data_IF_929259753092
#
_entry.id   IF_929259753092
#
_cell.length_a   1.000
_cell.length_b   1.000
_cell.length_c   1.000
_cell.angle_alpha   90.00
_cell.angle_beta   90.00
_cell.angle_gamma   90.00
#
_symmetry.space_group_name_H-M   'P 1'
#
loop_
_entity.id
_entity.type
_entity.pdbx_description
1 polymer ?
#
# COMPACT_ATOMS: atom_id res chain seq x y z
N UNK A 1 -1.30 29.17 -8.35
CA UNK A 1 -2.18 28.09 -8.58
C UNK A 1 -1.68 27.42 -9.87
N UNK A 2 -1.71 25.97 -9.84
CA UNK A 2 -0.78 25.33 -10.84
C UNK A 2 -1.71 25.74 -11.92
N UNK A 3 -0.88 25.06 -13.16
CA UNK A 3 -1.35 25.21 -14.48
C UNK A 3 -2.70 23.75 -14.25
N UNK A 4 -2.07 22.46 -13.39
CA UNK A 4 -2.76 21.39 -13.34
C UNK A 4 -4.06 21.48 -12.32
N UNK A 5 -4.52 22.64 -11.78
CA UNK A 5 -5.53 22.77 -10.85
C UNK A 5 -7.22 23.18 -11.90
N UNK A 6 -6.74 23.27 -12.76
CA UNK A 6 -8.08 23.72 -13.87
C UNK A 6 -8.60 22.50 -14.66
N UNK A 7 -7.74 21.27 -14.60
CA UNK A 7 -7.73 20.41 -15.25
C UNK A 7 -8.84 19.70 -14.83
N UNK A 8 -9.45 18.61 -16.09
CA UNK A 8 -10.25 17.09 -15.23
C UNK A 8 -10.06 16.71 -14.87
N UNK A 9 -10.19 16.01 -13.46
CA UNK A 9 -9.34 14.60 -13.32
C UNK A 9 -9.21 13.49 -13.75
N UNK A 10 -9.52 12.85 -15.27
CA UNK A 10 -8.98 12.37 -15.71
C UNK A 10 -8.01 12.31 -17.14
N UNK A 11 -7.55 13.63 -16.85
CA UNK A 11 -6.75 14.58 -17.57
C UNK A 11 -5.35 14.07 -16.64
N UNK A 12 -5.52 14.24 -15.44
CA UNK A 12 -4.46 14.68 -14.65
C UNK A 12 -3.16 14.32 -15.12
N UNK A 13 -3.05 13.07 -14.82
CA UNK A 13 -1.99 11.75 -14.85
C UNK A 13 -1.18 11.84 -15.99
N UNK A 14 -2.19 12.08 -17.31
CA UNK A 14 -1.87 12.40 -18.97
C UNK A 14 -0.84 13.56 -18.75
N UNK A 15 -1.76 14.57 -17.48
CA UNK A 15 -0.58 16.06 -17.94
C UNK A 15 0.71 15.95 -17.32
N UNK A 16 0.69 15.06 -16.28
CA UNK A 16 1.81 15.05 -15.42
C UNK A 16 2.90 13.94 -16.19
N UNK A 17 2.74 13.05 -16.98
CA UNK A 17 3.52 12.40 -17.70
C UNK A 17 4.64 13.26 -18.63
N UNK A 18 4.23 14.64 -18.37
CA UNK A 18 5.27 15.68 -19.47
C UNK A 18 5.99 16.37 -18.19
N UNK A 19 5.28 16.85 -17.04
CA UNK A 19 5.94 17.47 -16.20
C UNK A 19 7.85 17.14 -15.52
N UNK A 20 7.82 18.18 -15.30
CA UNK A 20 9.54 17.69 -14.71
C UNK A 20 9.51 18.18 -13.20
N UNK A 21 10.15 17.87 -12.45
CA UNK A 21 11.07 18.19 -10.91
C UNK A 21 10.80 19.41 -11.04
N UNK A 22 10.73 20.60 -11.73
CA UNK A 22 10.56 22.19 -11.23
C UNK A 22 9.05 22.39 -11.67
N UNK A 23 7.66 21.47 -11.94
CA UNK A 23 6.81 21.63 -11.89
C UNK A 23 5.99 22.14 -10.41
N UNK A 24 5.08 23.34 -10.36
CA UNK A 24 4.01 23.03 -9.27
C UNK A 24 3.15 22.05 -9.49
N UNK A 25 2.58 21.07 -8.90
CA UNK A 25 1.77 20.57 -8.80
C UNK A 25 0.27 21.01 -8.28
N UNK A 26 -0.86 20.31 -8.56
CA UNK A 26 -1.98 20.63 -8.23
C UNK A 26 -2.07 20.59 -6.20
N UNK A 27 -3.20 21.24 -5.75
CA UNK A 27 -3.44 20.78 -4.48
C UNK A 27 -3.55 19.49 -4.18
N UNK A 28 -3.03 18.65 -2.87
CA UNK A 28 -3.40 17.25 -2.39
C UNK A 28 -5.03 16.86 -2.88
N UNK A 29 -5.89 17.42 -1.98
CA UNK A 29 -6.74 17.27 -2.43
C UNK A 29 -7.49 17.05 -4.48
N UNK A 30 -7.26 17.98 -4.90
CA UNK A 30 -7.14 17.48 -6.00
C UNK A 30 -6.42 16.23 -6.87
N UNK A 31 -5.56 16.17 -6.26
CA UNK A 31 -4.72 14.99 -6.85
C UNK A 31 -5.41 13.99 -6.13
N UNK A 32 -5.79 13.91 -5.14
CA UNK A 32 -6.45 12.58 -4.20
C UNK A 32 -8.21 12.12 -5.51
N UNK A 33 -8.58 13.63 -5.57
CA UNK A 33 -9.81 13.25 -6.33
C UNK A 33 -9.74 12.67 -7.96
N UNK A 34 -8.45 12.68 -8.44
CA UNK A 34 -8.15 12.32 -9.81
C UNK A 34 -7.61 11.04 -9.99
N UNK A 35 -7.27 9.73 -8.31
CA UNK A 35 -6.94 8.81 -8.70
C UNK A 35 -8.14 7.88 -9.25
N UNK A 36 -7.49 6.69 -9.90
CA UNK A 36 -8.21 5.87 -10.30
C UNK A 36 -8.72 4.92 -9.72
N UNK A 37 -9.44 4.89 -8.98
CA UNK A 37 -10.06 3.55 -8.23
C UNK A 37 -10.36 2.95 -8.96
N UNK A 38 -10.67 1.39 -8.94
CA UNK A 38 -11.94 0.40 -9.63
C UNK A 38 -12.99 0.56 -9.16
N UNK A 39 -13.92 -0.35 -10.00
CA UNK A 39 -15.12 -0.44 -9.76
C UNK A 39 -15.70 -0.25 -8.39
N UNK A 40 -15.06 -0.81 -7.90
CA UNK A 40 -15.38 -0.78 -6.06
C UNK A 40 -14.98 -0.22 -5.01
N UNK A 41 -14.55 1.08 -5.69
CA UNK A 41 -13.58 2.05 -5.00
C UNK A 41 -12.23 1.76 -4.75
N UNK A 42 -11.67 0.83 -4.95
CA UNK A 42 -10.14 0.33 -4.29
C UNK A 42 -8.77 0.67 -5.59
N UNK A 43 -8.05 1.03 -4.77
CA UNK A 43 -6.72 1.07 -5.55
C UNK A 43 -5.65 -0.35 -5.02
N UNK A 44 -4.80 -0.50 -5.70
CA UNK A 44 -3.44 -1.49 -5.05
C UNK A 44 -3.09 -0.56 -4.55
N UNK A 45 -2.21 -1.42 -3.23
CA UNK A 45 -1.45 -0.47 -2.44
C UNK A 45 -0.18 -1.63 -2.36
N UNK A 46 1.10 -1.30 -3.01
CA UNK A 46 2.15 -2.64 -2.59
C UNK A 46 2.72 -1.33 -1.45
N UNK A 47 3.15 -2.55 -0.53
CA UNK A 47 3.94 -1.98 0.37
C UNK A 47 5.55 -2.20 0.51
N UNK A 48 6.27 -1.63 0.40
CA UNK A 48 7.65 -2.15 0.28
C UNK A 48 8.57 -1.57 1.38
N UNK A 49 9.59 -2.37 2.04
CA UNK A 49 10.63 -2.29 3.06
C UNK A 49 11.32 -0.32 2.05
N UNK A 50 11.29 0.35 2.85
CA UNK A 50 11.76 2.17 2.87
C UNK A 50 13.30 1.89 2.27
N UNK A 51 13.85 1.35 3.51
CA UNK A 51 15.69 1.12 3.14
C UNK A 51 15.81 0.03 2.27
N UNK A 52 15.42 -1.02 2.02
CA UNK A 52 16.04 -2.18 1.26
C UNK A 52 15.64 -2.32 0.41
N UNK A 53 13.91 -1.73 0.23
CA UNK A 53 13.26 -1.97 -1.58
C UNK A 53 12.69 -3.62 -1.25
N UNK A 54 12.53 -4.04 -0.33
CA UNK A 54 12.00 -5.51 -0.58
C UNK A 54 10.62 -5.52 -0.40
N UNK A 55 9.32 -5.77 -1.35
CA UNK A 55 8.44 -5.64 -1.08
C UNK A 55 7.52 -6.54 -0.42
N UNK A 56 7.03 -6.29 0.60
CA UNK A 56 6.34 -6.93 1.38
C UNK A 56 5.41 -7.83 1.23
N UNK A 57 4.42 -6.87 0.87
CA UNK A 57 2.67 -7.43 0.46
C UNK A 57 1.97 -6.02 -0.21
N UNK A 58 0.54 -6.80 -1.01
CA UNK A 58 0.21 -5.88 -1.74
C UNK A 58 -1.32 -5.96 -0.75
N UNK A 59 -2.29 -4.99 -0.84
CA UNK A 59 -3.66 -4.80 0.21
C UNK A 59 -4.28 -3.60 -0.99
N UNK A 60 -5.64 -3.49 -0.74
CA UNK A 60 -6.39 -2.35 -1.43
C UNK A 60 -6.70 -1.55 -0.41
N UNK A 61 -6.59 -0.70 -1.07
CA UNK A 61 -7.42 0.75 -0.12
C UNK A 61 -8.08 1.36 -0.90
N UNK A 62 -9.46 1.64 -0.21
CA UNK A 62 -10.25 3.07 -0.84
C UNK A 62 -9.77 4.27 -0.14
N UNK A 63 -10.17 5.45 -1.06
CA UNK A 63 -10.32 6.83 -0.44
C UNK A 63 -10.13 7.18 0.81
N UNK A 64 -10.44 6.72 1.68
CA UNK A 64 -10.60 6.70 3.40
C UNK A 64 -9.39 6.16 3.74
N UNK A 65 -9.12 5.05 3.64
CA UNK A 65 -7.96 4.47 3.51
C UNK A 65 -6.54 4.72 3.59
N UNK A 66 -6.22 5.58 2.33
CA UNK A 66 -5.37 6.30 1.82
C UNK A 66 -5.57 7.70 2.57
N UNK A 67 -6.32 8.30 2.80
CA UNK A 67 -7.03 9.45 3.51
C UNK A 67 -6.13 9.31 5.11
N UNK A 68 -6.63 8.56 5.92
CA UNK A 68 -6.13 7.96 7.19
C UNK A 68 -4.60 7.72 7.05
N UNK A 69 -3.82 6.92 6.06
CA UNK A 69 -2.30 6.49 5.86
C UNK A 69 -1.63 7.77 6.15
N UNK A 70 -1.63 8.61 5.24
CA UNK A 70 -1.01 9.85 5.30
C UNK A 70 -1.22 10.59 6.32
N UNK A 71 -2.84 10.94 7.21
CA UNK A 71 -2.59 11.54 7.76
C UNK A 71 -2.11 11.19 9.39
N UNK A 72 -2.52 9.77 9.47
CA UNK A 72 -1.67 9.29 11.32
C UNK A 72 -0.32 8.67 10.86
N UNK A 73 0.19 9.10 9.39
CA UNK A 73 1.62 8.03 9.38
C UNK A 73 1.53 6.18 9.64
N UNK A 74 0.71 5.85 9.29
CA UNK A 74 0.42 4.82 9.72
C UNK A 74 -0.56 3.81 9.11
N UNK A 75 -0.08 3.12 8.52
CA UNK A 75 -1.37 2.25 6.97
C UNK A 75 -1.86 1.65 7.29
N UNK A 76 -3.09 2.01 6.61
CA UNK A 76 -4.49 1.51 7.04
C UNK A 76 -4.85 1.17 5.57
N UNK A 77 -5.73 -0.46 5.33
CA UNK A 77 -6.03 -0.98 4.14
C UNK A 77 -7.72 -0.93 4.23
N UNK A 78 -8.18 -1.09 3.29
CA UNK A 78 -9.80 -1.57 2.98
C UNK A 78 -9.58 -3.10 3.26
N UNK A 79 -10.38 -3.98 4.28
CA UNK A 79 -10.04 -5.53 3.93
C UNK A 79 -11.78 -5.67 3.16
N UNK A 80 -11.75 -5.84 2.25
CA UNK A 80 -12.90 -6.69 1.17
C UNK A 80 -13.78 -7.35 1.28
N UNK A 81 -13.02 -8.40 2.18
CA UNK A 81 -13.99 -8.95 3.42
C UNK A 81 -14.80 -8.92 4.02
N UNK A 82 -14.18 -8.20 4.89
CA UNK A 82 -14.68 -7.29 6.26
C UNK A 82 -15.47 -6.32 5.82
N UNK A 83 -15.31 -5.53 4.86
CA UNK A 83 -16.08 -4.27 4.45
C UNK A 83 -15.72 -2.98 5.14
N UNK A 84 -14.40 -2.48 5.63
CA UNK A 84 -14.11 -2.00 6.53
C UNK A 84 -12.54 -1.70 6.78
N UNK A 85 -12.24 -0.11 7.16
CA UNK A 85 -10.97 -0.15 7.51
C UNK A 85 -10.34 -1.21 8.30
N UNK A 86 -8.21 -1.57 7.71
CA UNK A 86 -7.91 -2.36 9.21
C UNK A 86 -6.56 -1.42 8.60
N UNK A 87 -6.12 -1.03 9.96
CA UNK A 87 -4.80 -0.47 10.43
C UNK A 87 -4.01 -2.07 10.32
N UNK A 88 -2.95 -1.89 9.35
CA UNK A 88 -1.88 -3.14 10.02
C UNK A 88 -1.23 -2.60 11.01
N UNK A 89 -1.13 -4.06 11.93
CA UNK A 89 -0.93 -4.33 12.73
C UNK A 89 -1.78 -4.38 13.95
N UNK A 90 -2.97 -3.69 13.34
CA UNK A 90 -3.68 -3.81 15.15
C UNK A 90 -3.95 -4.81 16.50
N UNK A 91 -3.97 -6.25 15.18
CA UNK A 91 -3.90 -7.52 16.36
C UNK A 91 -2.77 -7.82 16.51
N UNK A 92 -2.31 -7.92 15.73
CA UNK A 92 -0.53 -8.52 15.82
C UNK A 92 0.54 -7.78 16.41
N UNK A 93 0.26 -6.14 16.70
CA UNK A 93 1.34 -5.68 16.89
C UNK A 93 2.40 -5.16 15.83
N UNK A 94 2.67 -6.02 15.14
CA UNK A 94 3.23 -5.86 13.50
C UNK A 94 3.06 -4.91 12.70
N UNK A 95 3.06 -3.53 13.04
CA UNK A 95 2.76 -2.19 12.15
C UNK A 95 3.12 -1.93 11.00
N UNK A 96 2.74 -1.22 9.97
CA UNK A 96 3.93 -0.44 9.08
C UNK A 96 3.29 1.11 9.81
N UNK A 97 4.96 1.83 9.58
CA UNK A 97 4.87 2.90 9.77
C UNK A 97 5.36 3.73 8.44
N UNK A 98 4.61 4.60 8.06
CA UNK A 98 4.59 5.40 6.83
C UNK A 98 6.13 5.93 6.47
N UNK A 99 6.72 6.08 5.24
CA UNK A 99 7.81 7.28 5.15
C UNK A 99 7.62 7.48 4.54
N UNK A 100 6.96 7.05 2.57
CA UNK A 100 6.98 8.03 1.41
C UNK A 100 5.59 7.14 0.98
N UNK A 101 4.82 7.74 0.07
CA UNK A 101 3.77 7.52 -1.11
C UNK A 101 3.96 7.90 -2.61
N UNK A 102 3.53 7.02 -3.28
CA UNK A 102 3.84 7.32 -4.50
C UNK A 102 2.73 6.76 -5.37
N UNK A 103 2.28 7.55 -6.17
CA UNK A 103 1.39 7.07 -7.23
C UNK A 103 1.87 6.50 -8.61
N UNK A 104 1.59 5.87 -9.41
CA UNK A 104 2.39 5.27 -10.51
C UNK A 104 1.56 6.28 -11.61
N UNK A 105 1.84 6.04 -13.13
CA UNK A 105 2.05 7.16 -14.56
C UNK A 105 0.74 7.75 -14.53
N UNK A 106 -0.63 6.55 -14.03
CA UNK A 106 -1.56 7.13 -14.74
C UNK A 106 -2.89 6.95 -13.16
N UNK A 107 -2.13 6.46 -12.17
CA UNK A 107 -2.64 6.94 -10.98
C UNK A 107 -3.47 6.02 -10.54
N UNK A 108 -3.55 4.71 -11.12
CA UNK A 108 -4.04 3.24 -10.17
C UNK A 108 -3.56 2.43 -9.99
N UNK A 109 -2.14 2.73 -8.86
CA UNK A 109 -1.33 2.27 -8.09
C UNK A 109 -0.28 3.19 -7.18
N UNK A 110 -0.59 2.51 -5.81
CA UNK A 110 -0.04 3.02 -4.57
C UNK A 110 1.12 2.24 -4.93
N UNK A 111 2.68 2.54 -4.76
CA UNK A 111 3.46 2.33 -3.85
C UNK A 111 3.71 2.68 -2.53
N UNK A 112 3.66 2.54 -1.27
CA UNK A 112 3.65 2.60 -0.05
C UNK A 112 4.80 2.49 0.36
N UNK A 113 5.96 3.61 0.26
CA UNK A 113 7.63 2.65 1.46
C UNK A 113 7.37 2.93 2.91
N UNK A 114 7.33 1.72 3.67
CA UNK A 114 7.56 1.60 4.73
C UNK A 114 7.95 1.01 5.99
N UNK A 115 8.44 1.45 7.49
CA UNK A 115 9.25 0.94 8.09
C UNK A 115 8.19 0.06 8.61
N UNK A 116 8.70 -1.57 8.24
CA UNK A 116 7.89 -2.83 8.79
C UNK A 116 8.03 -2.71 10.36
N UNK A 117 7.46 -3.06 11.35
CA UNK A 117 7.61 -3.94 12.57
C UNK A 117 7.77 -5.78 12.34
N UNK A 118 8.89 -6.54 12.64
CA UNK A 118 8.36 -7.64 12.97
C UNK A 118 8.33 -8.19 11.04
N UNK A 119 7.21 -9.20 11.20
CA UNK A 119 6.66 -9.81 10.14
C UNK A 119 5.31 -8.99 9.56
N UNK A 120 5.50 -8.82 8.04
CA UNK A 120 4.42 -7.98 7.68
C UNK A 120 3.17 -9.42 6.98
N UNK A 121 3.62 -10.43 6.74
CA UNK A 121 2.67 -11.47 6.67
C UNK A 121 1.71 -12.49 7.81
N UNK A 122 0.73 -12.49 8.15
CA UNK A 122 -0.06 -13.68 9.01
C UNK A 122 0.94 -15.07 9.22
N UNK A 123 1.17 -15.22 8.08
CA UNK A 123 2.08 -16.68 8.31
C UNK A 123 3.54 -16.15 9.07
N UNK A 124 3.74 -15.12 9.33
CA UNK A 124 4.80 -15.17 10.68
C UNK A 124 6.19 -15.00 9.43
N UNK A 125 5.71 -14.44 8.33
CA UNK A 125 7.15 -14.34 7.22
C UNK A 125 7.25 -12.88 6.98
N UNK A 126 8.71 -12.45 7.19
CA UNK A 126 9.21 -10.91 6.36
C UNK A 126 7.95 -10.49 5.41
N UNK A 127 7.73 -10.97 4.23
CA UNK A 127 7.02 -10.73 3.21
C UNK A 127 6.05 -11.85 2.62
N UNK A 128 4.89 -11.48 2.26
CA UNK A 128 3.76 -12.40 1.79
C UNK A 128 4.55 -13.03 0.50
N UNK A 129 5.43 -12.44 -0.33
CA UNK A 129 6.07 -13.27 -1.30
C UNK A 129 6.57 -14.32 -1.00
N UNK A 130 6.84 -15.27 -0.36
CA UNK A 130 7.72 -16.06 0.38
C UNK A 130 7.34 -17.52 -0.88
N UNK A 131 6.88 -17.43 -1.64
CA UNK A 131 6.82 -18.39 -2.89
C UNK A 131 7.13 -17.82 -4.12
N UNK A 132 8.38 -18.61 -4.96
CA UNK A 132 8.89 -18.09 -5.89
C UNK A 132 8.62 -18.91 -6.59
N UNK A 133 7.90 -18.75 -7.98
CA UNK A 133 7.83 -19.59 -9.20
C UNK A 133 8.90 -19.30 -10.07
N UNK A 134 9.44 -20.49 -11.03
CA UNK A 134 10.15 -20.78 -12.12
C UNK A 134 9.78 -21.41 -12.76
N UNK A 135 9.94 -21.22 -13.95
CA UNK A 135 9.11 -22.10 -15.67
C UNK A 135 8.33 -23.37 -15.03
N UNK A 136 9.03 -24.24 -14.61
CA UNK A 136 8.68 -25.80 -13.79
C UNK A 136 8.43 -25.74 -12.68
N UNK A 137 8.62 -25.08 -11.91
CA UNK A 137 8.95 -25.44 -10.21
C UNK A 137 8.67 -24.13 -9.35
N UNK A 138 8.29 -24.36 -7.97
CA UNK A 138 8.15 -23.51 -6.72
C UNK A 138 9.01 -23.41 -5.76
N UNK A 139 9.24 -22.87 -5.21
CA UNK A 139 9.65 -23.16 -3.68
C UNK A 139 9.42 -21.99 -2.82
N UNK A 140 9.83 -22.47 -1.22
CA UNK A 140 9.64 -21.49 -0.70
C UNK A 140 11.03 -20.95 -0.12
N UNK A 141 11.11 -19.11 0.06
CA UNK A 141 12.30 -18.81 -0.20
C UNK A 141 12.71 -17.85 1.20
N UNK A 142 11.93 -17.93 2.31
CA UNK A 142 12.38 -17.54 3.70
C UNK A 142 11.73 -18.62 4.46
N UNK A 143 11.93 -18.35 6.12
CA UNK A 143 11.04 -19.15 7.11
C UNK A 143 10.64 -18.13 7.83
N UNK A 144 9.20 -18.32 8.93
CA UNK A 144 8.66 -17.70 9.74
C UNK A 144 9.57 -16.90 10.48
N UNK A 145 9.63 -15.70 11.13
CA UNK A 145 10.34 -15.32 12.17
C UNK A 145 9.56 -14.99 13.27
N UNK A 146 8.53 -15.13 13.59
CA UNK A 146 7.76 -15.22 14.62
C UNK A 146 6.91 -16.31 14.16
N UNK A 147 6.23 -17.35 15.16
CA UNK A 147 5.26 -18.44 15.09
C UNK A 147 3.80 -17.55 14.73
N UNK A 148 3.39 -18.03 13.58
CA UNK A 148 1.73 -17.00 13.67
C UNK A 148 0.65 -17.24 14.60
N UNK A 149 0.46 -18.72 15.87
CA UNK A 149 -0.04 -18.84 16.92
C UNK A 149 0.59 -17.56 18.06
N UNK A 150 2.01 -17.58 17.80
CA UNK A 150 2.37 -16.43 19.04
C UNK A 150 1.77 -15.08 18.58
N UNK A 151 1.45 -14.64 17.47
CA UNK A 151 0.87 -13.19 16.60
C UNK A 151 -0.37 -13.17 17.10
N UNK A 152 -0.89 -14.21 16.82
CA UNK A 152 -2.71 -13.96 16.87
C UNK A 152 -3.32 -14.78 17.94
N UNK A 153 -2.84 -15.50 18.85
CA UNK A 153 -3.73 -16.62 19.92
C UNK A 153 -3.67 -17.85 18.77
N UNK A 154 -3.59 -18.92 19.95
CA UNK A 154 -4.48 -20.17 19.58
C UNK A 154 -5.85 -19.86 18.86
N UNK A 155 -6.16 -20.08 17.93
CA UNK A 155 -7.59 -20.21 17.83
C UNK A 155 -8.24 -21.58 18.77
N UNK A 156 -9.12 -21.02 19.96
CA UNK A 156 -9.38 -21.93 20.57
C UNK A 156 -10.00 -23.27 19.58
N UNK A 157 -9.90 -24.64 20.09
CA UNK A 157 -10.38 -25.48 19.00
C UNK A 157 -11.98 -25.58 18.89
#
# INVERSE_FOLDING_TARGET
MSQFDELAPQQLFKALESATTTASLPKLATLLDAIRFNEDGLIPAIAQQHDTGEVLMMAWMNREALEETLTTQRVCYFSRSRQKLWRKGETSGQQQRLKSAALDCDGDTLLVQVEQTGPACHSGRRSCFYVSLGADSAKITSEPLIDPATLYGKKAP
#
